data_IF_214618647629
#
_entry.id   IF_214618647629
#
_cell.length_a   1.000
_cell.length_b   1.000
_cell.length_c   1.000
_cell.angle_alpha   90.00
_cell.angle_beta   90.00
_cell.angle_gamma   90.00
#
_symmetry.space_group_name_H-M   'P 1'
#
loop_
_entity.id
_entity.type
_entity.pdbx_description
1 polymer ?
#
# COMPACT_ATOMS: atom_id res chain seq x y z
N UNK A 1 -48.40 -16.46 -4.14
CA UNK A 1 -47.06 -15.41 -3.81
C UNK A 1 -46.70 -15.71 -2.22
N UNK A 2 -45.14 -15.74 -2.33
CA UNK A 2 -44.03 -15.56 -2.42
C UNK A 2 -43.10 -17.06 -3.10
N UNK A 3 -42.08 -17.25 -3.21
CA UNK A 3 -41.20 -17.57 -2.99
C UNK A 3 -39.85 -17.98 -4.45
N UNK A 4 -39.55 -16.27 -4.09
CA UNK A 4 -38.08 -16.17 -4.61
C UNK A 4 -37.44 -15.31 -4.04
N UNK A 5 -36.25 -16.06 -3.05
CA UNK A 5 -36.07 -15.06 -1.77
C UNK A 5 -34.25 -15.63 -1.94
N UNK A 6 -34.64 -17.47 -2.34
CA UNK A 6 -33.34 -17.91 -1.40
C UNK A 6 -31.67 -18.17 -2.59
N UNK A 7 -31.97 -18.05 -3.82
CA UNK A 7 -31.36 -18.59 -4.43
C UNK A 7 -29.87 -17.89 -4.65
N UNK A 8 -29.14 -16.86 -3.73
CA UNK A 8 -27.89 -16.05 -4.06
C UNK A 8 -27.19 -17.13 -3.17
N UNK A 9 -27.25 -17.80 -2.39
CA UNK A 9 -26.15 -18.42 -1.19
C UNK A 9 -25.11 -19.12 -1.72
N UNK A 10 -25.32 -19.97 -3.22
CA UNK A 10 -24.21 -20.92 -3.51
C UNK A 10 -23.29 -20.84 -3.87
N UNK A 11 -22.53 -19.30 -4.41
CA UNK A 11 -21.55 -18.99 -4.98
C UNK A 11 -20.96 -18.27 -4.90
N UNK A 12 -20.44 -17.95 -3.18
CA UNK A 12 -19.40 -17.12 -2.80
C UNK A 12 -18.40 -17.96 -2.65
N UNK A 13 -17.11 -18.03 -3.45
CA UNK A 13 -15.72 -18.92 -3.30
C UNK A 13 -15.49 -18.51 -1.89
N UNK A 14 -15.11 -19.32 -1.26
CA UNK A 14 -15.07 -19.31 0.44
C UNK A 14 -14.16 -18.41 0.69
N UNK A 15 -15.01 -17.49 1.33
CA UNK A 15 -14.49 -15.82 1.78
C UNK A 15 -13.82 -16.51 2.72
N UNK A 16 -12.63 -15.79 3.53
CA UNK A 16 -11.66 -16.14 4.43
C UNK A 16 -12.70 -15.88 5.93
N UNK A 17 -13.49 -17.13 6.35
CA UNK A 17 -14.40 -17.13 7.32
C UNK A 17 -13.85 -16.74 8.73
N UNK A 18 -12.49 -16.53 8.84
CA UNK A 18 -12.18 -15.33 9.90
C UNK A 18 -12.06 -14.02 9.70
N UNK A 19 -13.10 -13.73 10.19
CA UNK A 19 -12.69 -11.66 10.50
C UNK A 19 -10.95 -11.06 10.63
N UNK A 20 -10.24 -12.08 11.42
CA UNK A 20 -9.18 -11.71 11.89
C UNK A 20 -8.23 -11.95 10.41
N UNK A 21 -7.97 -13.06 9.55
CA UNK A 21 -7.80 -12.82 8.37
C UNK A 21 -8.11 -12.03 7.32
N UNK A 22 -9.31 -11.31 7.17
CA UNK A 22 -9.59 -9.97 6.39
C UNK A 22 -8.91 -9.01 7.41
N UNK A 23 -9.45 -8.80 8.79
CA UNK A 23 -8.67 -7.47 8.80
C UNK A 23 -7.22 -7.41 8.50
N UNK A 24 -6.21 -8.61 9.05
CA UNK A 24 -5.25 -8.37 8.85
C UNK A 24 -4.38 -7.95 7.38
N UNK A 25 -5.36 -8.68 6.27
CA UNK A 25 -5.07 -8.38 4.87
C UNK A 25 -5.66 -6.97 4.61
N UNK A 26 -6.80 -6.58 5.37
CA UNK A 26 -7.08 -5.04 5.07
C UNK A 26 -6.17 -4.31 5.26
N UNK A 27 -5.34 -4.79 7.07
CA UNK A 27 -4.65 -3.40 7.65
C UNK A 27 -2.94 -3.65 6.84
N UNK A 28 -2.67 -4.70 5.96
CA UNK A 28 -1.40 -5.04 5.03
C UNK A 28 -1.49 -3.81 3.72
N UNK A 29 -2.69 -4.02 2.94
CA UNK A 29 -2.79 -3.29 2.11
C UNK A 29 -3.15 -1.61 2.36
N UNK A 30 -3.54 -1.28 3.43
CA UNK A 30 -3.33 -0.19 4.19
C UNK A 30 -2.47 0.33 4.22
N UNK A 31 -1.22 -0.55 4.63
CA UNK A 31 0.13 -0.09 4.88
C UNK A 31 1.20 0.12 3.66
N UNK A 32 1.21 -0.24 2.60
CA UNK A 32 1.41 -0.46 1.47
C UNK A 32 0.84 0.78 0.41
N UNK A 33 2.23 1.04 -0.37
CA UNK A 33 1.51 2.33 -1.27
C UNK A 33 1.81 1.08 -2.52
N UNK A 34 0.34 1.42 -3.42
CA UNK A 34 0.58 -0.17 -4.68
C UNK A 34 1.27 0.76 -5.52
N UNK A 35 1.74 1.62 -5.89
CA UNK A 35 2.60 1.84 -6.74
C UNK A 35 3.96 1.79 -6.85
N UNK A 36 4.61 1.31 -5.89
CA UNK A 36 5.90 1.59 -5.24
C UNK A 36 5.88 0.13 -4.32
N UNK A 37 5.05 -0.80 -3.84
CA UNK A 37 5.09 -1.52 -2.68
C UNK A 37 5.91 -1.65 -1.75
N UNK A 38 6.00 -0.04 -1.64
CA UNK A 38 7.27 0.23 -0.12
C UNK A 38 5.96 0.71 1.12
N UNK A 39 6.59 1.02 1.90
CA UNK A 39 5.54 1.42 2.95
C UNK A 39 4.92 2.99 2.66
N UNK A 40 3.22 3.14 2.81
CA UNK A 40 3.24 4.43 2.07
C UNK A 40 3.39 5.20 3.61
N UNK A 41 3.12 6.92 3.35
CA UNK A 41 3.62 7.89 4.21
C UNK A 41 2.94 7.55 5.47
N UNK A 42 1.94 7.00 6.03
CA UNK A 42 1.05 6.94 7.03
C UNK A 42 1.86 6.09 7.47
N UNK A 43 1.57 4.95 7.03
CA UNK A 43 2.87 3.91 7.72
C UNK A 43 4.23 4.45 8.37
N UNK A 44 5.35 5.00 7.20
CA UNK A 44 6.36 5.74 7.72
C UNK A 44 6.27 6.35 8.95
N UNK A 45 5.12 7.50 8.84
CA UNK A 45 4.85 8.56 10.16
C UNK A 45 4.74 7.65 11.26
N UNK A 46 4.08 6.58 11.39
CA UNK A 46 3.50 5.74 12.49
C UNK A 46 4.74 4.96 13.02
N UNK A 47 5.51 4.10 11.93
CA UNK A 47 6.65 3.52 12.35
C UNK A 47 7.70 4.63 12.60
N UNK A 48 7.89 5.67 12.53
CA UNK A 48 9.28 6.69 12.73
C UNK A 48 8.65 6.85 14.25
N UNK A 49 7.49 7.39 14.75
CA UNK A 49 7.21 8.03 15.51
C UNK A 49 7.92 6.78 17.04
N UNK A 50 7.46 5.03 16.62
CA UNK A 50 7.56 4.78 17.63
C UNK A 50 9.56 4.32 17.44
N UNK A 51 9.96 4.50 16.49
CA UNK A 51 11.30 4.66 16.52
C UNK A 51 12.42 6.02 16.90
N UNK A 52 11.35 6.92 17.27
CA UNK A 52 11.84 8.01 17.97
C UNK A 52 12.03 7.65 19.45
N UNK A 53 10.60 7.24 19.59
CA UNK A 53 10.31 6.83 21.29
C UNK A 53 11.40 6.00 21.74
N UNK A 54 11.55 4.71 20.95
CA UNK A 54 12.67 3.71 21.59
C UNK A 54 14.26 4.23 21.77
N UNK A 55 14.59 5.08 20.36
CA UNK A 55 15.36 6.12 20.62
C UNK A 55 16.17 6.69 22.00
N UNK A 56 14.87 7.76 22.00
CA UNK A 56 14.92 8.33 23.50
C UNK A 56 14.86 7.29 24.82
N UNK A 57 14.42 6.15 24.97
CA UNK A 57 14.19 5.33 25.89
C UNK A 57 15.67 4.63 26.06
N UNK A 58 16.40 4.27 25.00
CA UNK A 58 18.02 3.73 24.98
C UNK A 58 18.79 4.46 24.49
N UNK A 59 18.65 5.65 24.81
CA UNK A 59 19.72 6.85 24.58
C UNK A 59 20.64 6.71 22.93
N UNK A 60 19.62 5.74 22.38
CA UNK A 60 20.59 5.78 20.99
C UNK A 60 19.95 6.61 19.71
N UNK A 61 21.05 6.94 19.14
CA UNK A 61 21.19 7.66 17.72
C UNK A 61 20.34 7.11 17.14
N UNK A 62 19.14 8.40 16.18
CA UNK A 62 18.38 7.72 15.01
C UNK A 62 18.92 8.54 14.26
N UNK A 63 18.97 8.40 13.24
CA UNK A 63 19.11 9.05 11.70
C UNK A 63 17.78 9.37 10.90
N UNK A 64 17.68 10.00 10.11
CA UNK A 64 16.24 10.25 8.33
C UNK A 64 17.09 10.46 7.63
N UNK A 65 16.68 9.80 6.26
CA UNK A 65 16.87 10.14 5.24
C UNK A 65 16.13 10.65 4.16
N UNK A 66 15.38 11.91 3.73
CA UNK A 66 14.32 12.33 2.31
C UNK A 66 15.40 12.22 1.16
N UNK A 67 14.44 11.57 0.37
CA UNK A 67 15.37 11.37 -1.16
C UNK A 67 13.90 12.02 -1.53
N UNK A 68 14.58 12.91 -3.00
CA UNK A 68 13.35 13.01 -3.93
C UNK A 68 14.01 13.21 -4.99
N UNK A 69 13.27 13.28 -6.60
CA UNK A 69 13.57 12.59 -7.79
C UNK A 69 13.64 13.91 -8.43
N UNK A 70 15.05 13.96 -9.04
CA UNK A 70 15.42 15.43 -9.45
C UNK A 70 14.41 15.54 -10.95
N UNK A 71 14.51 16.61 -11.54
CA UNK A 71 13.73 16.45 -12.99
C UNK A 71 12.88 15.33 -12.85
N UNK A 72 11.61 14.99 -12.21
CA UNK A 72 10.54 13.95 -12.30
C UNK A 72 9.40 14.32 -13.35
N UNK A 73 9.23 15.74 -13.29
CA UNK A 73 8.06 16.07 -14.27
C UNK A 73 8.59 16.05 -15.80
N UNK A 74 9.77 16.25 -16.13
CA UNK A 74 10.36 16.04 -17.57
C UNK A 74 10.31 14.67 -17.92
N UNK A 75 10.97 13.67 -16.86
CA UNK A 75 10.41 12.17 -17.47
C UNK A 75 9.33 12.18 -17.61
N UNK A 76 8.47 12.30 -16.93
CA UNK A 76 7.05 12.03 -17.03
C UNK A 76 6.33 12.72 -18.05
N UNK A 77 7.00 13.59 -18.60
CA UNK A 77 6.13 14.47 -19.82
C UNK A 77 7.41 14.21 -21.21
N UNK A 78 7.99 12.90 -20.73
CA UNK A 78 8.85 12.58 -22.38
C UNK A 78 8.54 11.30 -22.65
N UNK A 79 8.15 10.42 -21.29
CA UNK A 79 7.97 8.79 -21.55
C UNK A 79 6.14 8.70 -21.87
N UNK A 80 5.65 9.66 -21.18
CA UNK A 80 3.57 9.44 -21.26
C UNK A 80 3.28 8.70 -20.55
N UNK A 81 2.09 8.78 -20.30
CA UNK A 81 1.26 7.78 -19.76
C UNK A 81 1.40 6.41 -20.06
N UNK A 82 2.13 5.45 -20.28
CA UNK A 82 2.53 4.14 -20.72
C UNK A 82 2.30 3.50 -19.81
N UNK A 83 0.79 3.19 -19.43
CA UNK A 83 0.57 1.63 -18.66
C UNK A 83 1.72 0.72 -18.99
N UNK A 84 2.41 0.71 -18.54
CA UNK A 84 3.22 -1.07 -18.47
C UNK A 84 2.96 -1.78 -17.26
N UNK A 85 2.12 -2.45 -17.86
CA UNK A 85 0.81 -3.73 -16.97
C UNK A 85 2.33 -4.41 -17.95
N UNK A 86 2.96 -4.77 -17.70
CA UNK A 86 4.03 -5.85 -18.54
C UNK A 86 4.93 -6.47 -17.58
N UNK A 87 4.67 -7.78 -16.73
CA UNK A 87 5.66 -8.88 -16.78
C UNK A 87 6.01 -8.18 -15.61
N UNK A 88 5.23 -8.30 -14.19
CA UNK A 88 4.87 -8.42 -12.63
C UNK A 88 6.52 -7.63 -12.30
N UNK A 89 7.00 -6.92 -12.73
CA UNK A 89 8.09 -6.38 -12.56
C UNK A 89 7.79 -4.34 -12.40
N UNK A 90 7.78 -3.73 -10.50
CA UNK A 90 7.45 -2.44 -10.14
C UNK A 90 8.03 -1.83 -11.39
N UNK A 91 8.22 -1.34 -11.90
CA UNK A 91 8.45 -0.13 -12.91
C UNK A 91 7.50 1.21 -12.01
N UNK A 92 7.98 2.05 -11.08
CA UNK A 92 7.52 3.04 -10.78
C UNK A 92 7.21 4.17 -12.13
N UNK A 93 5.65 3.88 -12.59
CA UNK A 93 5.05 4.49 -13.23
C UNK A 93 4.77 5.69 -12.79
N UNK A 94 5.13 6.73 -13.05
CA UNK A 94 4.54 8.39 -12.18
C UNK A 94 3.13 8.38 -12.50
N UNK A 95 2.03 8.84 -11.46
CA UNK A 95 1.57 9.85 -11.36
C UNK A 95 0.60 9.54 -10.42
N UNK A 96 -0.15 10.23 -9.35
CA UNK A 96 -1.19 10.81 -8.64
C UNK A 96 -1.51 11.95 -8.40
N UNK A 97 -2.57 12.33 -8.80
CA UNK A 97 -2.83 13.91 -8.62
C UNK A 97 -2.43 14.71 -7.87
#
# INVERSE_FOLDING_TARGET
MPKKLWIWCQSYPLLPTSPFLIYQEVERLSRIDPLTEISNRRSFITDALRLIQLAIRHQKKLSCAMLDIDFFKQVNDTYGLYKAKENGRNRIVLWKD
#
